data_IF_663887112480
#
_entry.id   IF_663887112480
#
_cell.length_a   1.000
_cell.length_b   1.000
_cell.length_c   1.000
_cell.angle_alpha   90.00
_cell.angle_beta   90.00
_cell.angle_gamma   90.00
#
_symmetry.space_group_name_H-M   'P 1'
#
loop_
_entity.id
_entity.type
_entity.pdbx_description
1 polymer ?
#
# COMPACT_ATOMS: atom_id res chain seq x y z
N UNK A 1 2.97 14.59 -8.88
CA UNK A 1 2.23 15.84 -8.88
C UNK A 1 2.43 16.15 -7.81
N UNK A 2 2.28 16.99 -8.01
CA UNK A 2 2.30 17.85 -6.35
C UNK A 2 1.43 17.60 -5.12
N UNK A 3 1.64 16.82 -4.16
CA UNK A 3 1.15 16.01 -3.12
C UNK A 3 2.03 16.94 -1.76
N UNK A 4 1.48 16.40 -0.49
CA UNK A 4 2.01 16.50 0.72
C UNK A 4 2.73 15.25 1.13
N UNK A 5 3.87 15.33 1.19
CA UNK A 5 4.83 14.06 1.56
C UNK A 5 4.06 12.73 2.59
N UNK A 6 4.12 11.55 1.91
CA UNK A 6 3.38 10.57 2.26
C UNK A 6 4.07 10.27 3.80
N UNK A 7 5.51 10.25 4.04
CA UNK A 7 5.45 10.07 5.31
C UNK A 7 5.62 11.24 6.38
N UNK A 8 4.86 12.07 6.48
CA UNK A 8 4.04 12.95 7.29
C UNK A 8 3.09 11.96 8.05
N UNK A 9 2.33 10.92 7.91
CA UNK A 9 1.87 9.44 8.92
C UNK A 9 3.02 8.85 9.35
N UNK A 10 4.19 8.69 8.89
CA UNK A 10 5.03 7.46 8.57
C UNK A 10 4.73 6.31 8.18
N UNK A 11 3.76 6.71 7.02
CA UNK A 11 3.38 5.12 5.90
C UNK A 11 3.85 5.63 4.83
N UNK A 12 3.82 4.36 4.22
CA UNK A 12 3.89 4.03 3.04
C UNK A 12 2.56 4.42 2.15
N UNK A 13 2.19 5.22 0.96
CA UNK A 13 1.21 5.33 0.41
C UNK A 13 0.11 4.06 0.13
N UNK A 14 0.85 2.93 0.00
CA UNK A 14 0.12 1.81 -0.25
C UNK A 14 -0.16 1.03 1.00
N UNK A 15 0.20 2.09 2.00
CA UNK A 15 -0.71 1.81 3.30
C UNK A 15 -1.50 2.23 3.90
N UNK A 16 -2.31 3.41 3.46
CA UNK A 16 -3.20 3.98 3.24
C UNK A 16 -4.38 3.72 3.36
N UNK A 17 -4.46 1.90 3.81
CA UNK A 17 -6.38 1.35 3.81
C UNK A 17 -6.77 2.43 4.30
N UNK A 18 -8.62 2.07 3.65
CA UNK A 18 -9.54 2.46 4.24
C UNK A 18 -9.68 2.79 5.96
N UNK A 19 -10.43 3.51 6.41
CA UNK A 19 -9.97 3.43 8.17
C UNK A 19 -9.44 4.69 8.76
N UNK A 20 -8.48 4.55 10.28
CA UNK A 20 -8.12 5.22 10.73
C UNK A 20 -6.38 5.88 9.96
N UNK A 21 -5.73 4.98 9.33
CA UNK A 21 -4.41 5.32 8.62
C UNK A 21 -4.81 6.55 7.20
N UNK A 22 -5.94 6.10 6.65
CA UNK A 22 -6.42 7.18 5.58
C UNK A 22 -6.82 8.41 6.31
N UNK A 23 -7.72 8.20 7.44
CA UNK A 23 -8.20 9.36 8.08
C UNK A 23 -7.24 10.55 8.48
N UNK A 24 -6.40 9.73 9.13
CA UNK A 24 -5.22 10.74 9.70
C UNK A 24 -4.28 11.32 9.00
N UNK A 25 -4.27 10.84 7.51
CA UNK A 25 -3.55 11.12 6.48
C UNK A 25 -4.12 12.39 5.72
N UNK A 26 -5.79 12.01 5.77
CA UNK A 26 -6.39 13.09 4.93
C UNK A 26 -6.46 14.56 6.01
N UNK A 27 -6.62 14.22 7.27
CA UNK A 27 -6.09 15.22 8.36
C UNK A 27 -5.11 16.21 7.81
N UNK A 28 -3.42 15.65 7.82
CA UNK A 28 -2.65 15.94 7.83
C UNK A 28 -2.65 16.82 6.76
N UNK A 29 -3.16 16.00 5.18
CA UNK A 29 -3.48 16.48 4.12
C UNK A 29 -4.02 17.80 3.80
N UNK A 30 -5.18 18.22 4.73
CA UNK A 30 -6.16 19.12 5.25
C UNK A 30 -5.14 20.24 5.24
N UNK A 31 -4.47 20.24 6.74
CA UNK A 31 -3.52 21.24 6.87
C UNK A 31 -2.53 21.83 6.63
N UNK A 32 -1.71 20.60 5.94
CA UNK A 32 -0.51 20.93 4.86
C UNK A 32 -1.23 21.98 3.84
N UNK A 33 -2.13 21.81 3.50
CA UNK A 33 -2.89 22.22 1.88
C UNK A 33 -3.28 23.72 2.67
N UNK A 34 -3.92 23.79 3.53
CA UNK A 34 -4.59 25.16 4.24
C UNK A 34 -2.84 26.06 4.46
N UNK A 35 -2.18 25.82 5.29
CA UNK A 35 -0.73 25.95 5.52
C UNK A 35 -0.02 26.57 4.12
N UNK A 36 -0.07 25.98 3.13
CA UNK A 36 0.48 26.00 1.85
C UNK A 36 -0.30 27.28 1.44
N UNK A 37 -1.38 27.20 1.53
CA UNK A 37 -2.32 28.21 0.12
C UNK A 37 -2.51 29.52 1.06
N UNK A 38 -2.27 29.81 2.33
CA UNK A 38 -1.97 30.80 3.11
C UNK A 38 -0.70 31.60 2.80
N UNK A 39 0.47 30.37 2.51
CA UNK A 39 1.61 31.09 1.90
C UNK A 39 1.81 31.50 0.67
N UNK A 40 1.05 30.82 -0.30
CA UNK A 40 0.66 31.51 -2.07
C UNK A 40 0.31 33.08 -1.44
N UNK A 41 -0.67 33.11 -0.98
CA UNK A 41 -1.46 34.55 -0.39
C UNK A 41 -0.60 34.93 -0.37
N UNK A 42 0.61 35.18 0.34
CA UNK A 42 1.17 36.12 0.93
C UNK A 42 2.12 36.73 -0.25
N UNK A 43 2.52 35.47 -1.07
CA UNK A 43 3.28 35.85 -2.23
C UNK A 43 2.30 36.15 -3.92
N UNK A 44 1.31 36.86 -3.75
CA UNK A 44 0.40 36.66 -5.26
C UNK A 44 0.95 36.67 -6.57
N UNK A 45 0.87 35.34 -7.09
CA UNK A 45 1.38 35.85 -8.33
C UNK A 45 0.10 36.90 -9.39
N UNK A 46 0.51 37.43 -10.32
CA UNK A 46 -0.19 38.56 -11.05
C UNK A 46 -1.61 37.71 -11.93
N UNK A 47 -1.14 36.23 -11.92
CA UNK A 47 -2.24 35.47 -12.83
C UNK A 47 -3.49 34.87 -11.94
N UNK A 48 -3.85 35.65 -10.90
CA UNK A 48 -4.86 35.62 -9.89
C UNK A 48 -5.30 33.91 -9.50
N UNK A 49 -6.06 33.63 -8.41
CA UNK A 49 -6.09 32.56 -7.36
C UNK A 49 -6.02 31.21 -8.42
N UNK A 50 -6.49 31.05 -9.98
CA UNK A 50 -6.76 30.13 -10.71
C UNK A 50 -5.21 29.31 -11.01
N UNK A 51 -3.97 29.72 -10.62
CA UNK A 51 -2.42 29.17 -10.78
C UNK A 51 -2.30 28.56 -9.33
N UNK A 52 -3.02 28.69 -8.16
CA UNK A 52 -2.90 28.36 -6.86
C UNK A 52 -2.67 26.70 -7.09
N UNK A 53 -1.07 26.30 -6.54
CA UNK A 53 -0.90 24.82 -6.52
C UNK A 53 -1.97 23.70 -5.75
N UNK A 54 -2.33 25.00 -4.56
CA UNK A 54 -3.02 24.45 -3.80
C UNK A 54 -4.48 23.63 -3.91
N UNK A 55 -4.80 24.61 -5.33
CA UNK A 55 -5.79 24.10 -6.18
C UNK A 55 -5.85 22.88 -7.02
N UNK A 56 -4.70 22.87 -7.20
CA UNK A 56 -4.73 21.50 -7.53
C UNK A 56 -4.35 20.24 -7.21
N UNK A 57 -3.56 20.45 -5.68
CA UNK A 57 -3.52 19.39 -4.77
C UNK A 57 -4.91 19.11 -4.73
N UNK A 58 -5.96 19.95 -4.14
CA UNK A 58 -7.39 19.60 -3.33
C UNK A 58 -7.97 19.25 -4.61
N UNK A 59 -7.89 19.58 -5.93
CA UNK A 59 -8.67 18.75 -7.01
C UNK A 59 -8.15 17.71 -7.10
N UNK A 60 -7.37 16.88 -6.77
CA UNK A 60 -5.91 16.21 -7.13
C UNK A 60 -6.81 15.04 -6.12
N UNK A 61 -6.77 15.72 -5.18
CA UNK A 61 -7.59 14.58 -4.50
C UNK A 61 -8.45 14.05 -4.25
N UNK A 62 -9.42 15.23 -4.57
CA UNK A 62 -10.83 14.79 -4.30
C UNK A 62 -11.53 13.83 -6.02
N UNK A 63 -10.82 13.83 -7.21
CA UNK A 63 -10.65 13.50 -8.22
C UNK A 63 -10.12 12.07 -8.22
N UNK A 64 -8.93 11.69 -7.14
CA UNK A 64 -8.50 10.34 -7.47
C UNK A 64 -6.97 10.68 -8.10
N UNK A 65 -6.66 11.48 -8.70
CA UNK A 65 -5.73 11.57 -9.45
C UNK A 65 -4.35 11.37 -8.22
N UNK A 66 -4.44 12.06 -7.25
CA UNK A 66 -3.34 11.79 -6.35
C UNK A 66 -2.78 9.89 -6.21
N UNK A 67 -3.92 9.43 -6.17
CA UNK A 67 -3.73 7.53 -6.46
C UNK A 67 -2.97 6.95 -7.53
N UNK A 68 -3.31 7.89 -8.87
CA UNK A 68 -2.95 7.49 -10.12
C UNK A 68 -1.43 7.83 -10.05
N UNK A 69 -1.33 9.11 -9.62
CA UNK A 69 0.27 9.48 -9.66
C UNK A 69 0.96 8.48 -9.00
N UNK A 70 0.76 8.37 -7.49
CA UNK A 70 1.46 7.38 -6.52
C UNK A 70 1.54 6.22 -6.84
N UNK A 71 0.48 5.47 -7.79
CA UNK A 71 0.62 4.45 -8.12
C UNK A 71 1.84 4.15 -9.19
N UNK A 72 2.08 5.23 -10.14
CA UNK A 72 3.60 5.51 -10.95
C UNK A 72 4.52 5.67 -10.42
N UNK A 73 4.63 6.24 -9.15
CA UNK A 73 5.64 6.73 -8.86
C UNK A 73 6.30 5.41 -7.75
N UNK A 74 5.16 4.80 -7.21
CA UNK A 74 5.89 3.45 -6.16
C UNK A 74 5.47 1.97 -7.01
N UNK A 75 5.78 1.51 -7.85
CA UNK A 75 5.36 0.36 -8.50
C UNK A 75 5.33 -0.74 -7.44
N UNK A 76 5.91 -0.78 -6.74
CA UNK A 76 5.71 -2.12 -5.32
C UNK A 76 4.18 -1.77 -4.92
N UNK A 77 4.17 -0.91 -4.51
CA UNK A 77 2.66 -0.45 -3.85
C UNK A 77 1.72 -0.66 -4.85
N UNK A 78 1.60 -0.41 -6.04
CA UNK A 78 0.68 -0.28 -7.30
C UNK A 78 -0.41 -1.34 -6.81
N UNK A 79 0.19 -2.02 -6.98
CA UNK A 79 -1.05 -3.23 -6.40
C UNK A 79 -1.58 -2.97 -5.52
N UNK A 80 -1.64 -2.66 -4.11
CA UNK A 80 -2.21 -2.17 -3.28
C UNK A 80 -3.01 -1.26 -3.63
N UNK A 81 -2.48 -0.03 -4.06
CA UNK A 81 -2.95 1.25 -4.03
C UNK A 81 -4.41 1.43 -5.14
N UNK A 82 -3.90 0.23 -6.03
CA UNK A 82 -4.80 -0.10 -7.28
C UNK A 82 -6.01 -0.24 -6.50
N UNK A 83 -5.63 -1.90 -6.15
CA UNK A 83 -7.37 -2.63 -4.86
C UNK A 83 -7.98 -1.62 -3.84
N UNK A 84 -6.81 -0.71 -3.84
CA UNK A 84 -7.85 0.06 -2.21
C UNK A 84 -8.14 1.17 -2.49
N UNK A 85 -8.02 1.80 -3.99
CA UNK A 85 -8.25 3.46 -3.61
C UNK A 85 -8.44 4.03 -5.52
N UNK A 86 -8.18 2.95 -5.91
CA UNK A 86 -8.92 3.07 -7.72
C UNK A 86 -9.45 2.14 -7.68
N UNK A 87 -9.48 1.18 -7.73
CA UNK A 87 -10.60 0.57 -8.34
C UNK A 87 -11.89 0.72 -7.65
N UNK A 88 -12.26 0.75 -6.14
CA UNK A 88 -13.06 1.22 -5.83
C UNK A 88 -14.09 2.89 -6.14
N UNK A 89 -13.09 3.62 -6.69
CA UNK A 89 -13.46 4.58 -7.73
C UNK A 89 -14.63 4.19 -8.86
N UNK A 90 -14.38 2.93 -9.60
CA UNK A 90 -15.23 3.01 -10.80
C UNK A 90 -15.95 1.66 -10.41
N UNK A 91 -16.14 0.63 -9.43
CA UNK A 91 -17.09 -0.15 -9.37
C UNK A 91 -16.79 -0.59 -7.96
N UNK A 92 -17.93 -1.38 -7.32
CA UNK A 92 -17.79 -2.20 -5.98
C UNK A 92 -17.71 -3.96 -6.52
N UNK A 93 -16.49 -4.51 -6.03
CA UNK A 93 -16.51 -5.62 -6.42
C UNK A 93 -16.72 -6.56 -5.31
N UNK A 94 -17.44 -7.62 -5.04
CA UNK A 94 -17.65 -8.80 -4.59
C UNK A 94 -16.55 -9.70 -4.84
N UNK A 95 -15.91 -10.76 -3.77
CA UNK A 95 -15.40 -11.79 -3.92
C UNK A 95 -15.22 -12.72 -5.11
N UNK A 96 -16.25 -12.85 -6.17
CA UNK A 96 -15.78 -12.79 -7.46
C UNK A 96 -15.52 -12.06 -8.28
N UNK A 97 -16.01 -10.87 -8.55
CA UNK A 97 -15.28 -9.96 -9.09
C UNK A 97 -13.98 -9.67 -8.73
N UNK A 98 -13.35 -9.21 -7.22
CA UNK A 98 -11.63 -9.46 -7.42
C UNK A 98 -11.02 -10.70 -7.77
N UNK A 99 -11.48 -12.00 -7.56
CA UNK A 99 -11.30 -13.35 -8.33
C UNK A 99 -10.67 -12.91 -9.66
N UNK A 100 -12.18 -12.54 -10.20
CA UNK A 100 -11.79 -12.36 -12.05
C UNK A 100 -10.93 -11.30 -12.54
N UNK A 101 -10.42 -10.34 -11.75
CA UNK A 101 -9.20 -9.57 -11.93
C UNK A 101 -8.04 -9.98 -11.57
N UNK A 102 -8.31 -10.42 -10.58
CA UNK A 102 -6.38 -11.50 -9.98
C UNK A 102 -6.21 -12.87 -11.20
N UNK A 103 -7.22 -13.29 -11.43
CA UNK A 103 -7.17 -14.63 -12.70
C UNK A 103 -6.81 -13.38 -14.03
N UNK A 104 -7.30 -12.38 -14.27
CA UNK A 104 -6.75 -11.81 -15.49
C UNK A 104 -6.02 -11.10 -15.61
N UNK A 105 -5.02 -10.67 -14.38
CA UNK A 105 -3.67 -10.51 -14.28
C UNK A 105 -2.64 -11.26 -14.05
N UNK A 106 -3.44 -12.41 -13.51
CA UNK A 106 -1.87 -13.53 -12.93
C UNK A 106 -1.07 -13.55 -14.15
N UNK A 107 -1.48 -13.91 -15.64
CA UNK A 107 -0.33 -14.16 -16.34
C UNK A 107 0.63 -12.80 -16.49
N UNK A 108 0.46 -12.16 -16.19
CA UNK A 108 1.61 -10.67 -16.19
C UNK A 108 2.43 -10.66 -15.10
N UNK A 109 2.55 -11.43 -13.75
CA UNK A 109 3.23 -11.43 -12.51
C UNK A 109 4.53 -12.17 -13.17
N UNK A 110 4.87 -12.87 -13.86
CA UNK A 110 5.60 -13.40 -14.35
C UNK A 110 6.09 -13.86 -16.28
N UNK A 111 6.99 -14.00 -16.91
CA UNK A 111 6.93 -14.93 -17.54
C UNK A 111 7.23 -16.06 -17.20
N UNK A 112 6.21 -17.33 -18.09
CA UNK A 112 6.02 -18.73 -17.77
C UNK A 112 5.73 -18.94 -16.36
N UNK A 113 4.36 -18.22 -15.97
CA UNK A 113 3.65 -18.14 -14.61
C UNK A 113 3.18 -19.85 -14.12
N UNK A 114 2.94 -20.48 -14.83
CA UNK A 114 2.90 -21.58 -14.63
C UNK A 114 4.19 -22.55 -13.89
N UNK A 115 5.44 -22.29 -14.71
CA UNK A 115 6.29 -22.77 -14.18
C UNK A 115 6.62 -22.63 -12.67
N UNK A 116 6.37 -21.32 -12.50
CA UNK A 116 7.10 -20.32 -11.08
C UNK A 116 6.00 -20.84 -9.64
N UNK A 117 4.26 -20.95 -10.43
CA UNK A 117 3.44 -21.37 -9.67
C UNK A 117 3.50 -23.09 -9.12
N UNK A 118 4.31 -23.53 -10.25
CA UNK A 118 4.52 -24.75 -10.01
C UNK A 118 5.69 -25.24 -8.69
N UNK A 119 7.12 -24.28 -8.98
CA UNK A 119 8.07 -24.28 -8.43
C UNK A 119 7.84 -23.98 -6.88
N UNK A 120 6.82 -22.80 -6.75
CA UNK A 120 6.46 -22.29 -5.67
C UNK A 120 5.66 -23.50 -4.73
N UNK A 121 4.70 -24.34 -5.52
CA UNK A 121 3.92 -24.93 -4.54
C UNK A 121 5.41 -25.95 -3.91
N UNK A 122 5.98 -27.22 -4.75
CA UNK A 122 6.98 -27.98 -4.85
C UNK A 122 7.60 -26.96 -3.01
N UNK A 123 8.15 -25.45 -3.30
CA UNK A 123 8.93 -24.85 -1.98
C UNK A 123 7.66 -25.09 -1.08
N UNK A 124 6.94 -24.91 -1.25
CA UNK A 124 5.44 -24.72 0.39
C UNK A 124 5.66 -26.27 0.85
N UNK A 125 5.62 -27.26 0.25
CA UNK A 125 5.55 -28.47 0.56
C UNK A 125 6.64 -28.94 0.97
N UNK A 126 8.07 -28.55 0.76
CA UNK A 126 9.14 -28.93 1.83
C UNK A 126 9.27 -28.26 3.23
N UNK A 127 8.69 -26.62 2.58
CA UNK A 127 8.70 -26.20 3.45
C UNK A 127 7.39 -26.33 5.04
N UNK A 128 6.27 -26.58 4.72
CA UNK A 128 5.64 -27.47 5.19
C UNK A 128 5.96 -28.63 5.79
N UNK A 129 6.94 -29.58 5.81
CA UNK A 129 7.31 -30.47 6.51
C UNK A 129 8.59 -30.23 7.32
N UNK A 130 9.80 -28.71 6.93
CA UNK A 130 10.55 -28.53 7.88
C UNK A 130 10.01 -27.91 8.91
N UNK A 131 8.43 -26.91 8.52
CA UNK A 131 7.56 -26.65 9.77
C UNK A 131 7.65 -27.50 10.57
N UNK A 132 6.82 -28.82 10.17
CA UNK A 132 5.97 -29.96 11.13
C UNK A 132 7.72 -30.14 12.38
N UNK A 133 8.59 -30.70 11.23
CA UNK A 133 9.55 -31.49 12.00
C UNK A 133 10.16 -30.03 13.18
N UNK A 134 9.99 -28.58 12.95
CA UNK A 134 10.47 -28.19 13.75
C UNK A 134 9.73 -27.94 15.22
N UNK A 135 8.46 -28.31 14.84
CA UNK A 135 6.94 -28.04 16.04
C UNK A 135 6.68 -29.34 16.47
N UNK A 136 7.35 -30.40 15.86
CA UNK A 136 7.27 -31.64 16.70
C UNK A 136 8.74 -32.18 17.16
N UNK A 137 9.64 -31.49 17.22
CA UNK A 137 10.80 -31.39 17.86
C UNK A 137 10.80 -30.90 19.47
N UNK A 138 10.96 -32.00 20.27
CA UNK A 138 10.48 -31.18 21.59
C UNK A 138 11.87 -31.04 21.99
N UNK A 139 11.53 -29.20 22.29
CA UNK A 139 11.93 -28.32 23.25
C UNK A 139 13.03 -29.75 24.17
N UNK A 140 14.46 -29.59 24.07
CA UNK A 140 15.32 -29.97 25.10
C UNK A 140 15.01 -29.38 25.75
N UNK A 141 14.48 -29.85 27.11
CA UNK A 141 14.08 -29.24 28.30
C UNK A 141 16.08 -29.35 28.65
N UNK A 142 16.52 -28.20 28.72
CA UNK A 142 18.04 -28.25 29.40
C UNK A 142 17.41 -28.21 31.08
N UNK A 143 17.23 -29.61 31.41
CA UNK A 143 17.15 -28.73 32.70
C UNK A 143 17.88 -30.78 33.72
N UNK A 144 18.59 -31.11 32.86
CA UNK A 144 18.55 -32.24 34.09
C UNK A 144 20.83 -32.08 33.92
N UNK A 145 21.42 -31.27 34.60
CA UNK A 145 22.60 -31.96 35.59
C UNK A 145 22.75 -30.72 36.20
N UNK A 146 22.36 -30.57 37.62
CA UNK A 146 23.34 -29.50 38.38
C UNK A 146 22.83 -30.14 39.89
N UNK A 147 24.51 -30.94 40.34
CA UNK A 147 24.83 -31.26 41.47
C UNK A 147 23.53 -33.08 42.20
N UNK A 148 24.45 -33.50 41.96
CA UNK A 148 25.11 -34.86 42.83
C UNK A 148 26.04 -34.12 43.44
N UNK A 149 26.36 -33.53 44.76
CA UNK A 149 27.03 -33.81 46.25
C UNK A 149 26.46 -33.17 46.96
#
# INVERSE_FOLDING_TARGET
>A
MLHPPSWLTSRGVDQLAQGKHLEAYSSIHGEFVDAFENQERMFPRGNGDELYRTRIMRRGWTTGNFWYFHALDNPKGLYNIFLQHIQPMFTVLDDTGMADIERTLAPYWSIDEHKIIAAKLKDKEVYDEQLRRAFESPMVNENTDASAD
#
